data_IF_228316597382
#
_entry.id   IF_228316597382
#
_cell.length_a   1.000
_cell.length_b   1.000
_cell.length_c   1.000
_cell.angle_alpha   90.00
_cell.angle_beta   90.00
_cell.angle_gamma   90.00
#
_symmetry.space_group_name_H-M   'P 1'
#
loop_
_entity.id
_entity.type
_entity.pdbx_description
1 polymer ?
#
# COMPACT_ATOMS: atom_id res chain seq x y z
N UNK A 1 0.19 -41.96 -8.97
CA UNK A 1 -0.78 -41.34 -8.08
C UNK A 1 -0.53 -39.98 -8.74
N UNK A 2 -1.30 -39.27 -9.51
CA UNK A 2 -1.57 -37.72 -10.21
C UNK A 2 -1.48 -37.08 -8.70
N UNK A 3 -1.23 -35.67 -8.84
CA UNK A 3 -1.54 -34.76 -7.83
C UNK A 3 -2.91 -34.41 -7.87
N UNK A 4 -3.33 -34.55 -6.59
CA UNK A 4 -5.27 -34.03 -6.38
C UNK A 4 -5.11 -32.60 -6.82
N UNK A 5 -5.56 -31.73 -7.55
CA UNK A 5 -5.75 -30.48 -8.15
C UNK A 5 -5.66 -29.89 -6.76
N UNK A 6 -4.75 -29.21 -6.41
CA UNK A 6 -4.33 -28.06 -5.89
C UNK A 6 -4.99 -26.92 -6.19
N UNK A 7 -5.93 -26.00 -6.15
CA UNK A 7 -6.97 -25.39 -6.71
C UNK A 7 -5.35 -24.14 -7.24
N UNK A 8 -4.67 -24.01 -8.15
CA UNK A 8 -3.90 -23.12 -8.87
C UNK A 8 -3.95 -21.95 -8.90
N UNK A 9 -4.01 -20.95 -7.64
CA UNK A 9 -4.18 -19.79 -7.41
C UNK A 9 -3.62 -18.87 -8.40
N UNK A 10 -4.36 -17.92 -9.00
CA UNK A 10 -3.59 -16.85 -9.62
C UNK A 10 -3.02 -15.63 -9.09
N UNK A 11 -2.21 -15.18 -9.61
CA UNK A 11 -1.57 -13.58 -8.34
C UNK A 11 -1.14 -12.45 -9.53
N UNK A 12 -0.93 -11.48 -9.04
CA UNK A 12 -0.24 -10.38 -10.21
C UNK A 12 -0.23 -8.88 -9.14
N UNK A 13 0.99 -8.04 -9.52
CA UNK A 13 0.69 -6.73 -8.91
C UNK A 13 -0.53 -5.83 -9.95
N UNK A 14 -0.76 -4.57 -9.27
CA UNK A 14 -2.09 -4.02 -9.79
C UNK A 14 -2.51 -3.91 -11.20
N UNK A 15 -0.82 -3.64 -11.36
CA UNK A 15 -0.96 -3.19 -13.33
C UNK A 15 -0.81 -4.31 -13.90
N UNK A 16 -0.93 -5.77 -13.73
CA UNK A 16 -0.70 -6.83 -14.25
C UNK A 16 0.53 -7.13 -14.65
N UNK A 17 1.40 -6.05 -15.13
CA UNK A 17 2.92 -6.30 -15.40
C UNK A 17 3.81 -7.72 -15.08
N UNK A 18 3.60 -7.87 -14.11
CA UNK A 18 3.63 -8.79 -12.91
C UNK A 18 2.77 -10.11 -12.49
N UNK A 19 2.91 -10.99 -13.30
CA UNK A 19 1.93 -12.35 -12.39
C UNK A 19 2.60 -13.71 -12.04
N UNK A 20 2.14 -14.66 -11.90
CA UNK A 20 2.57 -15.77 -11.03
C UNK A 20 1.55 -16.72 -10.54
N UNK A 21 1.62 -17.79 -10.51
CA UNK A 21 0.94 -18.65 -9.66
C UNK A 21 1.21 -19.47 -8.89
N UNK A 22 0.61 -19.92 -8.08
CA UNK A 22 0.68 -20.53 -6.69
C UNK A 22 -0.13 -21.77 -6.83
N UNK A 23 0.19 -23.28 -6.33
CA UNK A 23 -0.33 -24.71 -6.52
C UNK A 23 -0.26 -25.11 -5.00
N UNK A 24 -0.69 -23.67 -3.99
CA UNK A 24 -1.32 -24.42 -2.81
C UNK A 24 -2.19 -23.60 -2.34
N UNK A 25 -3.25 -23.76 -1.40
CA UNK A 25 -4.13 -23.16 -0.61
C UNK A 25 -3.47 -22.06 0.33
N UNK A 26 -4.14 -21.07 0.47
CA UNK A 26 -3.65 -19.87 1.93
C UNK A 26 -3.68 -19.94 3.09
N UNK A 27 -3.22 -21.29 3.45
CA UNK A 27 -3.53 -21.87 4.42
C UNK A 27 -2.01 -21.45 5.46
N UNK A 28 -1.22 -20.88 5.00
CA UNK A 28 0.27 -21.00 5.15
C UNK A 28 0.62 -19.63 5.67
N UNK A 29 -0.42 -18.36 5.67
CA UNK A 29 0.21 -17.04 5.96
C UNK A 29 0.56 -16.43 7.11
N UNK A 30 1.33 -15.82 7.30
CA UNK A 30 2.28 -14.95 8.01
C UNK A 30 2.13 -13.15 7.85
N UNK A 31 2.42 -12.60 8.99
CA UNK A 31 2.94 -11.21 8.47
C UNK A 31 4.39 -10.70 9.28
N UNK A 32 5.25 -10.11 8.78
CA UNK A 32 6.79 -9.88 9.53
C UNK A 32 6.38 -8.50 9.89
N UNK A 33 6.69 -7.84 11.23
CA UNK A 33 7.00 -7.07 11.98
C UNK A 33 8.16 -5.81 11.86
N UNK A 34 9.12 -6.19 10.70
CA UNK A 34 10.17 -5.74 10.37
C UNK A 34 10.05 -3.96 9.54
N UNK A 35 10.60 -3.56 9.84
CA UNK A 35 10.15 -2.26 9.37
C UNK A 35 9.53 -1.86 8.21
N UNK A 36 10.54 -2.42 7.42
CA UNK A 36 9.68 -2.71 5.85
C UNK A 36 8.87 -3.54 5.45
N UNK A 37 8.40 -4.53 6.12
CA UNK A 37 7.02 -5.31 6.40
C UNK A 37 5.59 -4.30 6.54
N UNK A 38 6.33 -4.27 7.88
CA UNK A 38 5.46 -3.12 8.37
C UNK A 38 4.47 -1.81 7.57
N UNK A 39 5.49 -1.15 6.98
CA UNK A 39 5.38 -0.14 5.69
C UNK A 39 4.85 -0.67 5.02
N UNK A 40 5.08 -1.76 4.05
CA UNK A 40 4.44 -2.45 2.86
C UNK A 40 3.04 -3.17 3.36
N UNK A 41 3.08 -3.85 4.43
CA UNK A 41 1.69 -4.27 4.74
C UNK A 41 1.35 -5.51 4.43
N UNK A 42 2.66 -5.94 3.98
CA UNK A 42 2.46 -7.53 3.20
C UNK A 42 2.04 -8.38 4.23
N UNK A 43 1.48 -9.33 3.36
CA UNK A 43 0.66 -10.46 4.28
C UNK A 43 1.80 -12.16 3.10
N UNK A 44 2.17 -12.26 3.67
CA UNK A 44 3.24 -13.27 3.16
C UNK A 44 2.78 -15.08 3.45
N UNK A 45 2.75 -15.67 1.97
CA UNK A 45 2.44 -17.16 1.89
C UNK A 45 3.99 -17.71 1.68
N UNK A 46 3.83 -18.11 2.45
CA UNK A 46 5.00 -19.33 2.79
C UNK A 46 5.24 -20.20 1.19
N UNK A 47 6.08 -20.16 0.53
CA UNK A 47 6.09 -21.17 -1.06
C UNK A 47 7.25 -21.59 -1.30
N UNK A 48 7.32 -22.38 -2.21
CA UNK A 48 8.53 -23.10 -2.64
C UNK A 48 9.05 -22.80 -4.55
N UNK A 49 10.24 -23.42 -4.74
CA UNK A 49 10.18 -23.30 -5.92
C UNK A 49 9.27 -24.53 -6.66
N UNK A 50 8.58 -25.40 -6.15
CA UNK A 50 8.04 -26.13 -7.07
C UNK A 50 6.44 -26.19 -7.05
N UNK A 51 6.04 -24.72 -5.81
CA UNK A 51 4.71 -24.54 -5.86
C UNK A 51 4.55 -22.66 -5.86
N UNK A 52 5.81 -22.54 -6.91
CA UNK A 52 5.21 -21.02 -7.04
C UNK A 52 6.00 -20.97 -8.68
N UNK A 53 5.39 -20.33 -9.60
CA UNK A 53 5.73 -20.09 -10.86
C UNK A 53 5.09 -18.22 -11.38
N UNK A 54 6.29 -17.60 -11.70
CA UNK A 54 6.09 -16.67 -12.72
C UNK A 54 5.80 -16.67 -14.06
N UNK A 55 4.61 -16.41 -14.66
CA UNK A 55 3.49 -16.21 -15.76
C UNK A 55 4.11 -15.44 -16.70
N UNK A 56 4.15 -14.26 -16.48
CA UNK A 56 4.44 -13.07 -16.85
C UNK A 56 5.52 -11.80 -15.61
N UNK A 57 6.68 -11.51 -16.85
CA UNK A 57 7.25 -10.13 -16.08
C UNK A 57 7.82 -9.83 -17.24
N UNK A 58 7.04 -8.19 -17.35
CA UNK A 58 7.36 -6.67 -18.13
C UNK A 58 8.48 -6.78 -17.82
N UNK A 59 9.52 -7.01 -16.81
CA UNK A 59 10.88 -6.20 -16.51
C UNK A 59 10.80 -4.74 -15.53
N UNK A 60 9.53 -4.86 -15.22
CA UNK A 60 8.71 -3.43 -13.78
C UNK A 60 9.19 -3.90 -12.83
N UNK A 61 9.42 -5.10 -12.50
CA UNK A 61 10.32 -5.03 -10.90
C UNK A 61 11.51 -4.74 -10.48
N UNK A 62 11.20 -4.21 -8.98
CA UNK A 62 12.53 -3.82 -8.45
C UNK A 62 12.52 -4.34 -6.84
N UNK A 63 13.57 -5.12 -6.61
CA UNK A 63 14.10 -5.72 -5.44
C UNK A 63 14.72 -4.77 -4.64
N UNK A 64 14.01 -5.34 -3.31
CA UNK A 64 15.29 -4.27 -2.27
C UNK A 64 14.87 -4.71 -0.80
N UNK A 65 16.39 -5.30 -0.06
CA UNK A 65 16.17 -5.83 0.96
C UNK A 65 15.34 -7.34 1.10
N UNK A 66 15.46 -7.69 -0.64
CA UNK A 66 15.02 -8.80 0.00
C UNK A 66 13.44 -9.43 -0.73
N UNK A 67 12.38 -8.29 -0.72
CA UNK A 67 11.51 -8.05 -1.39
C UNK A 67 11.40 -7.55 -2.75
N UNK A 68 10.78 -8.13 -3.44
CA UNK A 68 10.21 -7.48 -5.01
C UNK A 68 8.94 -7.26 -4.86
N UNK A 69 8.96 -6.15 -5.56
CA UNK A 69 7.63 -4.75 -5.85
C UNK A 69 7.63 -4.52 -7.24
N UNK A 70 6.33 -4.43 -8.02
CA UNK A 70 6.12 -3.86 -9.03
C UNK A 70 6.76 -2.32 -9.15
N UNK A 71 7.58 -2.33 -9.78
CA UNK A 71 7.86 -0.30 -10.14
C UNK A 71 6.71 0.97 -10.36
N UNK A 72 5.76 -0.08 -11.22
CA UNK A 72 4.78 1.04 -12.01
C UNK A 72 3.66 1.02 -11.30
N UNK A 73 3.05 0.02 -10.05
CA UNK A 73 1.94 0.07 -9.32
C UNK A 73 2.51 -0.05 -7.33
N UNK A 74 3.69 0.10 -7.29
CA UNK A 74 3.94 0.15 -5.90
C UNK A 74 3.71 -1.62 -5.00
N UNK A 75 3.09 -2.75 -5.99
CA UNK A 75 2.45 -3.53 -5.49
C UNK A 75 3.57 -5.15 -5.15
N UNK A 76 4.20 -5.01 -3.72
CA UNK A 76 4.77 -6.00 -3.65
C UNK A 76 4.54 -7.46 -4.01
N UNK A 77 4.77 -8.08 -4.83
CA UNK A 77 4.73 -9.33 -5.27
C UNK A 77 5.22 -10.72 -4.49
N UNK A 78 6.43 -10.94 -4.48
CA UNK A 78 7.40 -11.94 -3.72
C UNK A 78 8.71 -11.54 -2.64
N UNK A 79 8.99 -11.91 -1.92
CA UNK A 79 9.66 -11.56 -1.10
C UNK A 79 10.65 -12.97 -0.67
N UNK A 80 11.76 -12.85 -0.19
CA UNK A 80 12.95 -14.01 0.56
C UNK A 80 13.06 -13.38 2.02
N UNK A 81 12.81 -14.34 2.88
CA UNK A 81 13.65 -13.88 4.47
C UNK A 81 15.02 -14.06 4.58
N UNK A 82 15.51 -12.40 4.75
CA UNK A 82 17.03 -12.61 4.41
C UNK A 82 17.77 -13.18 5.84
N UNK A 83 16.76 -12.99 7.26
CA UNK A 83 17.47 -13.23 8.48
C UNK A 83 16.82 -13.89 9.24
N UNK A 84 17.38 -14.36 10.20
CA UNK A 84 16.22 -14.96 11.19
C UNK A 84 16.24 -16.67 11.16
N UNK A 85 15.44 -17.44 11.51
CA UNK A 85 15.41 -18.60 11.33
C UNK A 85 14.97 -18.86 10.09
N UNK A 86 13.72 -18.08 9.72
CA UNK A 86 13.25 -18.71 8.02
C UNK A 86 14.16 -17.99 7.10
N UNK A 87 15.38 -17.96 6.97
CA UNK A 87 16.14 -17.32 5.87
C UNK A 87 16.15 -18.16 4.77
N UNK A 88 15.99 -17.22 3.64
CA UNK A 88 15.94 -18.09 2.52
C UNK A 88 14.32 -18.65 2.42
N UNK A 89 13.49 -18.54 2.70
CA UNK A 89 12.30 -18.61 2.84
C UNK A 89 11.51 -17.81 1.65
N UNK A 90 11.00 -18.76 0.15
CA UNK A 90 10.46 -17.54 -0.16
C UNK A 90 9.00 -17.64 -0.04
N UNK A 91 8.72 -16.10 -0.06
CA UNK A 91 7.57 -16.14 0.22
C UNK A 91 6.75 -15.28 -1.14
N UNK A 92 5.40 -15.15 -1.11
CA UNK A 92 4.45 -14.40 -2.18
C UNK A 92 3.41 -13.58 -1.33
N UNK A 93 3.21 -12.59 -1.73
CA UNK A 93 2.58 -11.45 -1.25
C UNK A 93 0.93 -12.06 -1.25
N UNK A 94 0.30 -12.59 -0.25
CA UNK A 94 -1.18 -13.00 -0.33
C UNK A 94 -2.24 -11.85 -0.96
N UNK A 95 -1.80 -10.44 -0.62
CA UNK A 95 -2.35 -9.82 -1.37
C UNK A 95 -2.58 -9.63 -2.55
N UNK A 96 -1.62 -10.33 -3.48
CA UNK A 96 -1.76 -10.22 -4.87
C UNK A 96 -2.03 -11.13 -5.44
N UNK A 97 -2.99 -12.36 -4.87
CA UNK A 97 -3.38 -13.26 -5.39
C UNK A 97 -4.83 -13.02 -5.81
N UNK A 98 -5.20 -13.34 -6.79
CA UNK A 98 -6.33 -13.21 -7.22
C UNK A 98 -8.21 -13.47 -6.31
N UNK A 99 -8.86 -12.61 -5.97
CA UNK A 99 -10.05 -13.00 -4.64
C UNK A 99 -9.43 -12.97 -3.55
N UNK A 100 -8.49 -12.79 -3.11
CA UNK A 100 -8.03 -12.66 -1.54
C UNK A 100 -8.38 -11.16 -1.50
N UNK A 101 -9.12 -11.75 0.17
CA UNK A 101 -9.63 -10.41 0.96
C UNK A 101 -8.94 -10.27 2.30
N UNK A 102 -8.06 -9.39 2.45
CA UNK A 102 -7.33 -8.78 3.68
C UNK A 102 -7.97 -8.72 5.16
N UNK A 103 -9.58 -8.94 4.96
CA UNK A 103 -10.23 -8.74 5.98
C UNK A 103 -10.93 -9.72 6.64
N UNK A 104 -10.39 -11.27 5.87
CA UNK A 104 -11.06 -12.29 6.15
C UNK A 104 -10.09 -13.43 6.41
N UNK A 105 -8.96 -13.12 6.56
CA UNK A 105 -8.09 -13.91 7.23
C UNK A 105 -7.98 -13.31 8.77
N UNK A 106 -8.50 -14.91 9.27
CA UNK A 106 -8.53 -15.08 10.72
C UNK A 106 -7.32 -14.31 11.86
N UNK A 107 -7.63 -14.47 13.05
CA UNK A 107 -7.11 -13.57 13.97
C UNK A 107 -6.03 -14.10 14.32
N UNK A 108 -5.50 -15.54 13.60
CA UNK A 108 -4.36 -16.38 13.98
C UNK A 108 -3.12 -16.47 13.46
N UNK A 109 -3.01 -15.30 12.22
CA UNK A 109 -2.00 -14.71 11.79
C UNK A 109 -0.67 -15.18 12.27
N UNK A 110 0.33 -16.07 11.96
CA UNK A 110 2.07 -15.76 12.92
C UNK A 110 2.33 -15.03 12.75
N UNK A 111 2.74 -13.77 13.61
CA UNK A 111 3.84 -12.76 13.17
C UNK A 111 5.20 -13.19 13.57
N UNK A 112 5.54 -12.78 12.67
CA UNK A 112 7.12 -13.09 12.56
C UNK A 112 7.68 -12.15 13.11
N UNK A 113 8.08 -12.14 14.26
CA UNK A 113 8.77 -11.01 15.67
C UNK A 113 10.44 -10.48 14.61
N UNK A 114 10.68 -9.49 14.38
CA UNK A 114 11.88 -8.30 13.38
C UNK A 114 13.13 -8.63 14.57
N UNK A 115 14.48 -8.80 14.20
CA UNK A 115 15.29 -8.52 15.06
C UNK A 115 15.31 -7.16 15.84
N UNK A 116 16.22 -6.94 16.71
CA UNK A 116 15.56 -5.47 17.26
C UNK A 116 16.64 -4.20 15.92
N UNK A 117 17.78 -4.93 15.20
CA UNK A 117 18.63 -4.37 13.73
C UNK A 117 17.64 -4.14 13.08
N UNK A 118 16.24 -4.51 12.61
CA UNK A 118 15.59 -3.96 11.78
C UNK A 118 14.97 -3.12 12.16
N UNK A 119 14.23 -2.51 13.47
CA UNK A 119 14.16 -1.18 13.55
C UNK A 119 15.07 -0.36 13.80
N UNK A 120 15.64 -0.19 11.86
CA UNK A 120 15.80 1.61 11.95
C UNK A 120 15.39 2.67 12.13
N UNK A 121 16.56 3.28 12.94
CA UNK A 121 16.33 4.81 13.44
C UNK A 121 15.46 5.38 12.25
N UNK A 122 13.89 6.17 11.87
CA UNK A 122 13.57 6.71 11.14
C UNK A 122 13.83 8.20 11.01
N UNK A 123 14.20 8.80 9.32
CA UNK A 123 14.48 9.89 9.11
C UNK A 123 13.63 10.84 9.77
N UNK A 124 14.32 11.30 11.41
CA UNK A 124 13.74 12.54 11.93
C UNK A 124 14.37 13.65 10.85
N UNK A 125 13.30 14.42 10.11
CA UNK A 125 13.44 15.59 9.34
C UNK A 125 14.28 16.34 10.33
N UNK A 126 15.32 17.52 10.17
CA UNK A 126 14.97 18.53 10.77
C UNK A 126 13.92 19.38 10.64
N UNK A 127 13.71 19.88 11.47
CA UNK A 127 12.49 20.81 11.51
C UNK A 127 13.29 22.16 11.92
N UNK A 128 13.40 23.21 10.55
CA UNK A 128 13.50 24.53 10.33
C UNK A 128 13.39 25.28 11.27
N UNK A 129 14.35 26.51 11.80
CA UNK A 129 13.20 27.39 12.78
C UNK A 129 12.18 28.11 12.16
N UNK A 130 11.12 28.36 12.89
CA UNK A 130 10.12 29.47 12.55
C UNK A 130 8.88 28.71 11.66
N UNK A 131 8.80 27.26 11.53
CA UNK A 131 8.38 26.88 10.69
C UNK A 131 7.49 25.12 12.00
N UNK A 132 5.44 25.93 11.66
CA UNK A 132 5.21 25.20 12.78
C UNK A 132 5.96 23.59 13.07
N UNK A 133 5.92 23.33 13.69
CA UNK A 133 6.30 21.60 14.46
C UNK A 133 5.18 20.92 14.06
N UNK A 134 6.02 19.80 13.49
CA UNK A 134 5.17 18.35 13.07
C UNK A 134 4.40 17.99 14.12
N UNK A 135 3.25 17.59 14.00
CA UNK A 135 2.47 16.35 15.17
C UNK A 135 3.35 14.95 14.87
N UNK A 136 3.02 14.49 13.55
CA UNK A 136 3.48 13.34 13.40
C UNK A 136 4.57 13.42 12.51
N UNK A 137 5.58 12.27 11.81
CA UNK A 137 6.16 12.25 11.10
C UNK A 137 6.05 10.93 10.71
N UNK A 138 7.15 10.71 9.33
CA UNK A 138 6.87 9.64 8.60
C UNK A 138 7.93 9.54 7.42
N UNK A 139 8.18 8.07 6.95
CA UNK A 139 9.09 7.89 6.05
C UNK A 139 8.78 6.46 5.17
N UNK A 140 9.27 6.64 3.83
CA UNK A 140 9.41 5.37 3.53
C UNK A 140 10.56 4.41 4.07
N UNK A 141 11.06 3.14 3.69
CA UNK A 141 11.79 2.59 4.36
C UNK A 141 13.65 2.83 4.07
N UNK A 142 13.69 3.56 3.01
CA UNK A 142 14.98 3.80 2.61
C UNK A 142 15.01 5.09 3.14
N UNK A 143 14.26 5.93 3.70
CA UNK A 143 14.20 7.65 4.04
C UNK A 143 13.96 8.58 3.45
N UNK A 144 14.31 8.29 2.04
CA UNK A 144 14.36 9.18 1.03
C UNK A 144 12.78 9.92 0.47
N UNK A 145 11.97 9.41 0.57
CA UNK A 145 10.77 10.14 0.94
C UNK A 145 10.14 9.85 2.39
N UNK A 146 9.80 11.39 2.72
CA UNK A 146 9.35 11.50 3.83
C UNK A 146 8.62 12.40 4.29
N UNK A 147 7.90 12.70 5.24
CA UNK A 147 6.17 13.34 5.74
C UNK A 147 6.25 14.07 6.83
N UNK A 148 5.47 15.44 6.95
CA UNK A 148 5.99 15.80 8.24
C UNK A 148 3.82 16.15 8.28
N UNK A 149 3.35 15.41 9.50
CA UNK A 149 1.41 15.74 9.15
C UNK A 149 1.14 16.87 10.82
N UNK A 150 0.84 17.93 10.30
CA UNK A 150 0.81 19.53 10.90
C UNK A 150 -0.43 19.06 12.08
N UNK A 151 -0.94 18.14 12.08
CA UNK A 151 -2.29 17.90 12.63
C UNK A 151 -2.32 16.62 13.29
N UNK A 152 -2.87 16.22 14.32
CA UNK A 152 -3.12 15.25 14.97
C UNK A 152 -3.61 13.93 14.43
N UNK A 153 -3.35 12.68 14.41
CA UNK A 153 -4.12 11.76 13.62
C UNK A 153 -5.51 11.51 14.36
N UNK A 154 -5.57 11.83 15.93
CA UNK A 154 -6.97 11.81 16.13
C UNK A 154 -7.85 12.20 15.81
N UNK A 155 -7.71 13.70 14.90
CA UNK A 155 -8.46 14.34 14.57
C UNK A 155 -8.69 14.53 13.06
N UNK A 156 -8.36 13.28 12.27
CA UNK A 156 -8.46 12.47 11.19
C UNK A 156 -9.31 11.36 11.00
N UNK A 157 -10.40 11.43 10.03
CA UNK A 157 -10.83 10.21 9.98
C UNK A 157 -9.92 8.68 8.87
N UNK A 158 -9.79 7.89 9.56
CA UNK A 158 -8.71 6.52 9.31
C UNK A 158 -9.85 5.71 8.47
N UNK A 159 -9.33 5.60 7.14
CA UNK A 159 -9.86 4.63 6.31
C UNK A 159 -9.09 3.58 5.90
N UNK A 160 -10.07 2.13 5.51
CA UNK A 160 -9.26 0.88 4.89
C UNK A 160 -10.82 0.61 4.01
N UNK A 161 -9.92 0.25 2.52
CA UNK A 161 -11.18 -0.35 1.94
C UNK A 161 -10.23 -1.59 0.89
N UNK A 162 -10.90 -2.74 0.59
CA UNK A 162 -10.34 -3.56 -0.02
C UNK A 162 -10.73 -3.71 -1.51
N UNK A 163 -11.07 -2.63 -2.40
CA UNK A 163 -10.39 -2.09 -3.82
C UNK A 163 -9.17 -2.93 -4.08
N UNK A 164 -8.64 -2.94 -5.47
CA UNK A 164 -8.38 -3.74 -5.92
C UNK A 164 -6.64 -3.16 -5.54
N UNK A 165 -6.63 -2.23 -5.40
CA UNK A 165 -5.27 -1.32 -5.53
C UNK A 165 -5.03 -1.06 -3.67
N UNK A 166 -5.79 -0.82 -2.75
CA UNK A 166 -5.85 -0.63 -2.03
C UNK A 166 -5.61 -2.25 -1.14
N UNK A 167 -6.11 -3.56 -1.44
CA UNK A 167 -6.09 -4.63 -0.96
C UNK A 167 -3.93 -5.03 -1.21
N UNK A 168 -3.93 -4.66 -2.73
CA UNK A 168 -2.65 -4.92 -2.75
C UNK A 168 -1.69 -4.21 -2.13
N UNK A 169 -1.73 -3.29 -2.05
CA UNK A 169 -0.30 -1.83 -1.60
C UNK A 169 -1.15 -1.74 -0.04
N UNK A 170 -2.04 -2.58 0.67
CA UNK A 170 -2.26 -2.34 2.07
C UNK A 170 -2.84 -0.82 2.51
N UNK A 171 -2.98 -0.20 1.82
CA UNK A 171 -3.18 1.45 2.28
C UNK A 171 -4.20 1.22 3.22
N UNK A 172 -4.10 1.69 4.25
CA UNK A 172 -5.05 2.97 5.35
C UNK A 172 -4.72 4.16 4.75
N UNK A 173 -5.82 5.05 4.79
CA UNK A 173 -5.40 6.42 4.64
C UNK A 173 -6.14 7.14 5.73
N UNK A 174 -5.33 7.68 5.43
CA UNK A 174 -5.98 9.47 6.76
C UNK A 174 -5.86 10.69 5.16
N UNK A 175 -6.74 11.95 5.75
CA UNK A 175 -7.33 12.65 4.37
C UNK A 175 -7.41 14.41 4.96
N UNK A 176 -5.33 14.37 5.87
CA UNK A 176 -5.85 16.01 5.43
C UNK A 176 -5.79 16.80 4.40
N UNK A 177 -5.58 17.85 4.49
CA UNK A 177 -5.58 18.91 3.45
C UNK A 177 -4.27 19.44 3.11
N UNK A 178 -4.31 19.79 1.96
CA UNK A 178 -2.42 20.12 1.61
C UNK A 178 -1.92 20.73 2.12
N UNK A 179 -2.01 21.95 3.00
CA UNK A 179 -1.89 23.00 3.90
C UNK A 179 -1.63 22.21 5.16
N UNK A 180 -1.88 20.87 5.53
CA UNK A 180 -1.80 20.43 6.87
C UNK A 180 -0.53 19.09 6.72
N UNK A 181 -0.08 19.01 5.32
CA UNK A 181 1.23 17.98 4.68
C UNK A 181 2.42 18.33 4.46
N UNK A 182 3.12 18.50 4.91
CA UNK A 182 4.61 18.44 3.61
C UNK A 182 5.25 16.88 3.71
N UNK A 183 5.58 17.44 2.15
CA UNK A 183 6.29 16.11 1.55
C UNK A 183 7.52 16.65 1.05
N UNK A 184 8.38 15.41 1.44
CA UNK A 184 9.66 15.49 1.04
C UNK A 184 10.06 14.17 -0.07
N UNK A 185 11.11 14.52 -0.77
CA UNK A 185 11.66 13.79 -1.79
C UNK A 185 10.71 13.69 -2.95
N UNK A 186 9.95 14.15 -3.17
CA UNK A 186 8.68 13.79 -4.36
C UNK A 186 9.56 13.55 -5.66
N UNK A 187 10.46 13.61 -6.15
CA UNK A 187 11.24 13.26 -6.87
C UNK A 187 11.86 11.89 -6.86
N UNK A 188 11.86 11.28 -5.78
CA UNK A 188 12.18 9.78 -5.38
C UNK A 188 10.77 8.92 -5.64
N UNK A 189 9.93 9.34 -5.85
CA UNK A 189 8.69 8.80 -6.10
C UNK A 189 8.00 8.43 -7.32
N UNK A 190 7.83 6.98 -7.62
CA UNK A 190 6.99 7.20 -8.83
C UNK A 190 5.79 7.46 -8.75
N UNK A 191 4.22 7.89 -9.36
CA UNK A 191 3.32 8.00 -9.22
C UNK A 191 2.55 6.80 -10.09
N UNK A 192 1.42 6.03 -9.58
CA UNK A 192 0.75 4.83 -10.23
C UNK A 192 -0.82 5.73 -10.76
N UNK A 193 -0.69 6.15 -11.69
CA UNK A 193 -2.82 6.89 -11.80
C UNK A 193 -3.54 5.57 -12.84
N UNK A 194 -4.53 5.06 -12.06
CA UNK A 194 -4.89 4.05 -12.90
C UNK A 194 -7.30 4.46 -12.64
N UNK A 195 -7.80 3.60 -13.53
CA UNK A 195 -9.15 3.27 -13.77
C UNK A 195 -9.18 4.78 -14.40
N UNK A 196 -10.13 5.33 -13.92
CA UNK A 196 -10.20 7.22 -14.32
C UNK A 196 -9.30 8.22 -14.25
N UNK A 197 -8.33 7.68 -13.34
CA UNK A 197 -7.08 8.72 -13.23
C UNK A 197 -7.40 9.60 -12.29
N UNK A 198 -8.81 9.69 -11.49
CA UNK A 198 -8.86 10.82 -10.28
C UNK A 198 -8.32 11.15 -9.43
N UNK A 199 -6.94 9.52 -9.18
CA UNK A 199 -6.34 9.28 -7.92
C UNK A 199 -4.98 8.85 -8.39
N UNK A 200 -3.75 9.13 -7.79
CA UNK A 200 -2.66 8.66 -8.14
C UNK A 200 -2.15 8.10 -6.83
N UNK A 201 -1.47 6.42 -7.05
CA UNK A 201 -0.51 6.19 -5.63
C UNK A 201 0.68 6.61 -5.56
N UNK A 202 1.01 6.85 -4.68
CA UNK A 202 2.61 7.16 -4.78
C UNK A 202 3.39 6.70 -3.56
N UNK A 203 4.57 5.47 -4.40
CA UNK A 203 5.29 5.24 -4.07
C UNK A 203 6.50 5.11 -4.34
N UNK A 204 7.55 5.26 -3.24
CA UNK A 204 9.21 5.61 -3.47
C UNK A 204 10.06 4.40 -4.39
N UNK A 205 10.27 5.00 -5.32
CA UNK A 205 11.01 4.47 -6.18
C UNK A 205 12.15 3.26 -6.13
N UNK A 206 12.38 3.07 -4.67
CA UNK A 206 13.80 2.58 -4.30
C UNK A 206 12.98 1.67 -3.23
N UNK A 207 11.91 1.50 -2.25
CA UNK A 207 11.64 0.33 -1.52
C UNK A 207 10.41 0.10 -1.69
N UNK A 208 9.52 0.40 -2.74
CA UNK A 208 8.19 0.40 -3.13
C UNK A 208 7.17 0.72 -1.82
N UNK A 209 7.41 1.11 -0.53
CA UNK A 209 6.17 1.62 0.19
C UNK A 209 5.75 2.73 -0.36
N UNK A 210 4.40 2.70 -0.35
CA UNK A 210 3.17 3.05 -0.81
C UNK A 210 3.13 4.80 0.25
N UNK A 211 3.61 5.99 0.35
CA UNK A 211 3.59 7.41 1.36
C UNK A 211 2.85 7.85 1.41
N UNK A 212 1.87 8.31 0.06
CA UNK A 212 0.82 8.91 -0.35
C UNK A 212 0.14 8.70 -1.29
N UNK A 213 -1.08 9.77 -1.48
CA UNK A 213 -1.61 9.68 -2.72
C UNK A 213 -1.95 10.75 -2.94
N UNK A 214 -2.25 11.49 -4.17
CA UNK A 214 -2.64 12.55 -5.00
C UNK A 214 -3.84 12.19 -5.37
N UNK A 215 -4.54 13.60 -5.60
CA UNK A 215 -6.22 13.75 -5.72
C UNK A 215 -6.24 14.61 -6.77
N UNK A 216 -6.92 14.39 -8.53
CA UNK A 216 -7.10 15.05 -9.52
C UNK A 216 -8.59 15.33 -9.84
N UNK A 217 -8.87 14.67 -9.19
CA UNK A 217 -10.74 14.51 -9.07
C UNK A 217 -10.94 14.34 -11.27
N UNK A 218 -12.52 14.60 -11.28
CA UNK A 218 -12.95 14.43 -12.81
C UNK A 218 -12.74 15.59 -12.92
N UNK A 219 -12.80 16.20 -14.20
CA UNK A 219 -12.71 17.56 -15.15
C UNK A 219 -13.76 18.44 -14.56
N UNK A 220 -13.84 19.42 -13.88
CA UNK A 220 -14.83 20.41 -13.77
C UNK A 220 -15.93 20.41 -14.31
N UNK A 221 -15.59 20.76 -15.74
CA UNK A 221 -16.91 20.58 -16.92
C UNK A 221 -17.52 19.66 -16.80
N UNK A 222 -18.00 18.49 -16.36
CA UNK A 222 -18.55 17.48 -15.76
C UNK A 222 -19.54 17.94 -15.07
N UNK A 223 -19.21 19.31 -14.47
CA UNK A 223 -20.69 19.50 -13.28
C UNK A 223 -21.46 20.74 -14.25
N UNK A 224 -21.23 21.03 -15.45
CA UNK A 224 -21.66 22.01 -16.03
C UNK A 224 -22.98 21.70 -16.03
N UNK A 225 -23.33 20.11 -16.13
CA UNK A 225 -24.80 19.44 -16.42
C UNK A 225 -25.77 19.30 -15.66
N UNK A 226 -25.28 19.85 -14.37
CA UNK A 226 -26.03 20.05 -12.81
C UNK A 226 -26.82 20.93 -13.05
N UNK A 227 -28.07 21.02 -12.60
CA UNK A 227 -28.83 21.69 -12.13
C UNK A 227 -28.16 23.05 -11.29
N UNK A 228 -28.97 24.25 -11.34
CA UNK A 228 -27.87 25.16 -10.54
C UNK A 228 -28.01 24.82 -8.77
N UNK A 229 -29.03 24.60 -8.78
CA UNK A 229 -29.04 24.14 -6.94
C UNK A 229 -28.38 23.42 -6.89
N UNK A 230 -28.25 21.80 -7.54
CA UNK A 230 -27.45 20.68 -7.46
C UNK A 230 -25.68 21.17 -7.22
N UNK A 231 -25.17 22.02 -8.29
CA UNK A 231 -24.14 22.92 -8.92
C UNK A 231 -23.67 23.31 -7.80
N UNK A 232 -23.92 24.28 -6.98
CA UNK A 232 -22.87 24.46 -6.04
C UNK A 232 -22.54 23.61 -4.46
N UNK A 233 -23.83 22.81 -4.18
CA UNK A 233 -23.51 21.51 -3.25
C UNK A 233 -22.44 20.93 -3.78
N UNK A 234 -22.39 19.76 -4.84
CA UNK A 234 -21.81 19.47 -5.37
C UNK A 234 -19.74 19.92 -5.75
N UNK A 235 -19.83 21.49 -6.39
CA UNK A 235 -18.80 22.18 -5.93
C UNK A 235 -17.70 22.16 -5.35
N UNK A 236 -19.17 22.27 -3.62
CA UNK A 236 -18.41 22.14 -2.13
C UNK A 236 -17.85 21.31 -1.99
N UNK A 237 -18.45 20.21 -2.29
CA UNK A 237 -17.71 18.83 -1.82
C UNK A 237 -16.38 18.97 -3.22
N UNK A 238 -16.60 19.02 -4.40
CA UNK A 238 -15.12 18.65 -5.24
C UNK A 238 -13.84 19.67 -4.56
N UNK A 239 -14.32 20.58 -3.86
CA UNK A 239 -13.08 21.64 -3.91
C UNK A 239 -12.75 21.17 -2.82
N UNK A 240 -13.31 20.55 -1.53
CA UNK A 240 -12.79 20.16 -0.34
C UNK A 240 -11.89 18.52 -0.94
N UNK A 241 -12.36 18.16 -1.59
CA UNK A 241 -11.78 16.73 -1.85
C UNK A 241 -10.58 17.42 -3.12
N UNK A 242 -10.54 17.68 -3.54
CA UNK A 242 -9.19 18.44 -4.27
C UNK A 242 -7.99 19.70 -3.38
N UNK A 243 -8.72 19.98 -1.69
CA UNK A 243 -7.82 20.21 -0.90
C UNK A 243 -6.78 19.18 -0.24
N UNK A 244 -7.59 17.59 -0.55
CA UNK A 244 -6.64 16.86 0.11
C UNK A 244 -5.37 16.21 -0.38
N UNK A 245 -4.68 15.96 0.77
CA UNK A 245 -3.35 15.18 0.41
C UNK A 245 -3.07 13.92 1.19
N UNK A 246 -3.89 13.01 1.02
CA UNK A 246 -3.89 11.51 1.40
C UNK A 246 -2.87 10.94 2.02
N UNK A 247 -2.60 10.49 2.90
CA UNK A 247 -1.68 9.96 3.38
C UNK A 247 -1.13 8.23 4.07
N UNK A 248 -0.71 7.20 3.57
CA UNK A 248 -0.99 6.27 3.72
C UNK A 248 -0.23 6.14 5.72
N UNK A 249 -1.10 5.80 6.44
CA UNK A 249 -0.43 5.48 7.65
C UNK A 249 0.28 4.81 8.05
N UNK A 250 0.88 3.58 7.54
CA UNK A 250 1.80 2.63 7.36
C UNK A 250 3.53 3.45 7.41
N UNK A 251 3.36 4.80 6.71
CA UNK A 251 4.05 5.46 6.26
C UNK A 251 4.58 6.46 7.72
N UNK A 252 3.48 6.65 8.55
CA UNK A 252 3.64 7.08 9.71
C UNK A 252 4.09 6.39 10.67
N UNK A 253 5.19 7.09 11.80
CA UNK A 253 6.25 6.47 12.61
C UNK A 253 5.75 6.69 13.55
N UNK A 254 6.02 5.47 14.40
CA UNK A 254 5.13 5.06 16.12
C UNK A 254 4.09 5.09 16.30
N UNK A 255 3.10 4.92 14.87
CA UNK A 255 1.97 4.75 15.13
C UNK A 255 1.55 3.14 15.26
N UNK A 256 0.51 3.18 16.26
CA UNK A 256 -0.06 1.28 16.64
C UNK A 256 -1.16 1.84 15.70
N UNK A 257 -1.18 1.07 14.19
CA UNK A 257 -2.24 0.34 13.56
C UNK A 257 -2.97 0.04 14.54
N UNK A 258 -3.17 -1.07 15.74
CA UNK A 258 -4.38 -1.96 16.42
C UNK A 258 -5.20 -0.91 17.16
N UNK A 259 -4.84 -0.06 17.80
CA UNK A 259 -4.92 1.48 18.21
C UNK A 259 -5.94 2.48 17.51
N UNK A 260 -5.76 2.35 16.15
CA UNK A 260 -6.42 3.12 15.46
C UNK A 260 -8.11 2.93 15.11
N UNK A 261 -9.05 4.12 15.39
CA UNK A 261 -10.42 3.69 14.93
C UNK A 261 -10.76 3.88 13.41
N UNK A 262 -10.22 2.85 12.90
CA UNK A 262 -9.78 1.86 11.49
C UNK A 262 -11.30 1.70 11.04
N UNK A 263 -11.95 2.75 9.68
CA UNK A 263 -13.08 2.95 9.21
C UNK A 263 -12.95 1.60 7.68
N UNK A 264 -13.83 0.53 7.82
CA UNK A 264 -13.69 -0.28 6.75
C UNK A 264 -14.64 -0.55 5.96
N UNK A 265 -14.38 -0.71 4.33
CA UNK A 265 -15.38 -0.84 3.57
C UNK A 265 -14.63 -2.22 2.50
N UNK A 266 -15.85 -2.96 3.07
CA UNK A 266 -15.45 -4.42 2.45
C UNK A 266 -16.61 -4.82 0.61
N UNK A 267 -16.39 -3.81 -0.12
CA UNK A 267 -17.30 -3.81 -1.20
C UNK A 267 -16.18 -3.61 -2.30
N UNK A 268 -14.94 -3.19 -2.26
CA UNK A 268 -13.80 -3.14 -3.54
C UNK A 268 -13.67 -4.21 -4.43
N UNK A 269 -14.03 -5.27 -3.92
CA UNK A 269 -13.20 -6.88 -4.67
C UNK A 269 -13.83 -7.24 -5.88
N UNK A 270 -15.02 -6.64 -6.06
CA UNK A 270 -15.63 -6.26 -7.66
C UNK A 270 -15.21 -6.31 -8.51
N UNK A 271 -14.70 -6.54 -10.03
CA UNK A 271 -14.59 -5.94 -11.41
C UNK A 271 -13.61 -5.71 -11.50
N UNK A 272 -12.29 -6.21 -10.63
CA UNK A 272 -11.09 -5.55 -11.05
C UNK A 272 -10.65 -6.87 -12.54
N UNK A 273 -10.17 -6.26 -12.98
CA UNK A 273 -9.52 -7.34 -14.55
C UNK A 273 -8.01 -7.03 -14.69
N UNK A 274 -7.37 -7.95 -15.14
CA UNK A 274 -6.25 -7.32 -16.14
C UNK A 274 -6.14 -7.70 -16.88
N UNK A 275 -6.12 -6.76 -18.09
CA UNK A 275 -6.33 -7.34 -19.78
C UNK A 275 -4.72 -7.93 -19.81
N UNK A 276 -5.41 -9.28 -20.79
CA UNK A 276 -4.60 -10.48 -20.97
C UNK A 276 -3.00 -9.90 -21.52
#
# INVERSE_FOLDING_TARGET
>A
MTPSHSDVLQGNCHCGCFRFQVSRSLDDVITCACALCAKLGCIWLRTTADTFAVVRDEGSTVEYCGVKFCGNCGTAVTGEHQIGTLRGQLLVNARAVQGFNPFKVGSSIERISAAPEDRRALCTGKSEPGVAPAKHHGSCHCGKVWVELLVDIADLEVKEDNCSSCARNAYIGIYPTKDQVRIHGREETFEYLYGRRFNGAVHCKTCGVLVFNNVYGPPISVFDRLPPERREVVLAVYWKNMAMQPLNVRALDGVDLESLPVQRSDEGTAGYVVAD
#
